data_IF_715478931671
#
_entry.id   IF_715478931671
#
_cell.length_a   1.000
_cell.length_b   1.000
_cell.length_c   1.000
_cell.angle_alpha   90.00
_cell.angle_beta   90.00
_cell.angle_gamma   90.00
#
_symmetry.space_group_name_H-M   'P 1'
#
loop_
_entity.id
_entity.type
_entity.pdbx_description
1 polymer ?
#
# COMPACT_ATOMS: atom_id res chain seq x y z
N UNK A 1 40.02 48.55 8.00
CA UNK A 1 38.83 48.02 8.89
C UNK A 1 38.03 48.17 7.07
N UNK A 2 37.36 49.24 6.65
CA UNK A 2 36.75 49.53 5.35
C UNK A 2 37.48 48.61 4.35
N UNK A 3 38.36 48.09 4.03
CA UNK A 3 38.99 47.27 2.79
C UNK A 3 38.40 46.04 3.29
N UNK A 4 38.58 45.50 4.40
CA UNK A 4 37.84 44.29 4.97
C UNK A 4 37.02 43.69 4.62
N UNK A 5 35.80 44.59 4.97
CA UNK A 5 34.71 44.69 5.22
C UNK A 5 33.85 44.41 3.68
N UNK A 6 34.06 45.18 2.76
CA UNK A 6 34.32 45.32 1.54
C UNK A 6 34.63 43.21 0.97
N UNK A 7 35.64 43.05 1.01
CA UNK A 7 35.75 41.69 0.82
C UNK A 7 34.92 40.58 1.51
N UNK A 8 34.38 40.89 2.56
CA UNK A 8 33.32 40.14 3.01
C UNK A 8 31.71 39.75 2.78
N UNK A 9 31.78 41.26 1.72
CA UNK A 9 30.20 41.59 1.37
C UNK A 9 30.29 40.91 0.40
N UNK A 10 31.51 40.96 -0.34
CA UNK A 10 31.69 39.79 -1.84
C UNK A 10 31.79 38.79 -1.79
N UNK A 11 32.06 38.04 -0.66
CA UNK A 11 32.50 36.37 -0.48
C UNK A 11 30.68 35.94 -0.16
N UNK A 12 30.15 37.28 0.71
CA UNK A 12 28.49 36.91 1.07
C UNK A 12 27.46 36.79 -0.09
N UNK A 13 28.12 37.99 -0.64
CA UNK A 13 27.21 37.49 -2.44
C UNK A 13 27.25 36.71 -3.07
N UNK A 14 28.44 35.74 -3.37
CA UNK A 14 28.83 34.95 -3.89
C UNK A 14 27.87 33.74 -3.22
N UNK A 15 27.94 33.52 -1.78
CA UNK A 15 27.61 32.48 -1.62
C UNK A 15 25.88 32.75 -1.51
N UNK A 16 25.15 33.97 -2.07
CA UNK A 16 24.29 33.45 -1.53
C UNK A 16 23.50 33.45 -3.26
N UNK A 17 24.39 32.93 -4.48
CA UNK A 17 23.53 32.55 -5.66
C UNK A 17 23.19 31.01 -5.12
N UNK A 18 21.92 31.16 -5.60
CA UNK A 18 21.48 29.59 -5.72
C UNK A 18 22.26 28.31 -6.52
N UNK A 19 23.56 27.70 -6.25
CA UNK A 19 23.96 27.05 -7.01
C UNK A 19 22.71 26.05 -7.55
N UNK A 20 21.64 26.36 -9.05
CA UNK A 20 21.19 25.80 -9.46
C UNK A 20 22.00 24.75 -10.50
N UNK A 21 22.13 23.35 -9.88
CA UNK A 21 22.78 22.41 -10.55
C UNK A 21 21.62 22.49 -11.87
N UNK A 22 22.68 23.32 -13.05
CA UNK A 22 22.05 22.79 -14.34
C UNK A 22 22.16 21.75 -14.74
N UNK A 23 21.11 20.46 -14.29
CA UNK A 23 20.74 19.29 -15.03
C UNK A 23 20.90 19.32 -16.95
N UNK A 24 22.43 18.78 -17.49
CA UNK A 24 22.64 19.07 -18.91
C UNK A 24 21.57 18.17 -19.43
N UNK A 25 20.44 18.45 -20.08
CA UNK A 25 19.52 18.32 -20.56
C UNK A 25 19.83 18.35 -22.04
N UNK A 26 19.49 17.04 -22.36
CA UNK A 26 20.10 17.12 -24.03
C UNK A 26 18.75 15.95 -25.10
N UNK A 27 18.11 17.26 -25.63
CA UNK A 27 16.92 16.69 -26.08
C UNK A 27 15.76 17.37 -25.15
N UNK A 28 14.68 17.22 -25.96
CA UNK A 28 13.24 17.10 -25.07
C UNK A 28 12.54 15.95 -23.94
N UNK A 29 11.96 16.09 -23.26
CA UNK A 29 11.81 14.43 -22.46
C UNK A 29 10.93 13.79 -23.60
N UNK A 30 11.54 12.30 -23.59
CA UNK A 30 10.79 11.25 -23.86
C UNK A 30 9.49 11.14 -23.49
N UNK A 31 8.54 10.65 -24.51
CA UNK A 31 7.09 10.57 -24.18
C UNK A 31 7.43 8.95 -23.88
N UNK A 32 6.98 8.68 -22.58
CA UNK A 32 6.89 7.43 -22.37
C UNK A 32 5.53 7.12 -22.10
N UNK A 33 5.37 5.71 -23.15
CA UNK A 33 4.00 5.18 -22.93
C UNK A 33 3.49 4.19 -21.90
N UNK A 34 4.37 3.44 -21.75
CA UNK A 34 4.25 2.81 -20.12
C UNK A 34 5.45 2.61 -19.05
N UNK A 35 5.55 2.25 -17.83
CA UNK A 35 6.22 2.29 -17.10
C UNK A 35 5.97 0.76 -16.21
N UNK A 36 6.51 -0.09 -16.12
CA UNK A 36 6.36 -1.40 -16.15
C UNK A 36 7.69 -2.05 -15.05
N UNK A 37 7.04 -2.08 -13.96
CA UNK A 37 8.26 -2.91 -12.85
C UNK A 37 7.98 -3.96 -12.11
N UNK A 38 8.71 -5.18 -12.25
CA UNK A 38 8.91 -6.87 -11.47
C UNK A 38 9.31 -6.32 -10.57
N UNK A 39 8.83 -6.56 -9.37
CA UNK A 39 10.00 -6.93 -8.03
C UNK A 39 9.98 -8.85 -7.97
N UNK A 40 10.97 -8.98 -7.48
CA UNK A 40 11.52 -10.29 -7.07
C UNK A 40 10.93 -10.29 -5.81
N UNK A 41 11.17 -11.76 -5.42
CA UNK A 41 11.55 -12.40 -3.96
C UNK A 41 12.51 -11.66 -3.34
N UNK A 42 13.53 -11.15 -3.43
CA UNK A 42 15.40 -11.24 -3.44
C UNK A 42 15.67 -9.54 -3.23
N UNK A 43 14.06 -8.50 -3.78
CA UNK A 43 14.35 -7.57 -3.36
C UNK A 43 14.99 -6.50 -4.38
N UNK A 44 15.20 -7.54 -5.47
CA UNK A 44 15.12 -6.47 -6.72
C UNK A 44 14.39 -6.17 -7.70
N UNK A 45 14.57 -5.33 -8.54
CA UNK A 45 13.11 -4.73 -9.25
C UNK A 45 13.87 -4.54 -11.29
N UNK A 46 13.07 -4.89 -11.97
CA UNK A 46 13.30 -5.01 -13.15
C UNK A 46 12.38 -4.17 -13.65
N UNK A 47 12.98 -3.11 -14.38
CA UNK A 47 12.11 -2.31 -15.02
C UNK A 47 11.93 -2.07 -16.47
N UNK A 48 10.74 -1.69 -17.08
CA UNK A 48 10.96 -2.01 -18.74
C UNK A 48 10.24 -0.22 -19.12
N UNK A 49 10.86 0.66 -19.65
CA UNK A 49 10.00 1.61 -20.39
C UNK A 49 9.45 1.08 -21.93
N UNK A 50 8.85 1.69 -22.02
CA UNK A 50 8.18 1.73 -23.74
C UNK A 50 7.88 3.09 -24.24
N UNK A 51 8.66 3.62 -24.87
CA UNK A 51 8.99 5.21 -25.25
C UNK A 51 8.11 5.24 -26.91
N UNK A 52 7.38 6.34 -26.87
CA UNK A 52 7.23 6.74 -28.23
C UNK A 52 8.35 7.11 -28.90
N UNK A 53 8.08 6.65 -30.43
CA UNK A 53 9.14 7.21 -31.47
C UNK A 53 9.47 8.34 -31.53
N UNK A 54 10.00 9.27 -31.48
CA UNK A 54 11.01 11.11 -32.11
C UNK A 54 11.39 10.76 -33.34
N UNK A 55 11.18 12.13 -34.24
CA UNK A 55 11.95 12.55 -34.87
C UNK A 55 13.18 13.45 -34.67
N UNK A 56 13.04 13.86 -33.54
CA UNK A 56 14.32 14.49 -32.69
C UNK A 56 14.91 13.90 -31.96
N UNK A 57 16.14 14.16 -31.26
CA UNK A 57 16.09 13.51 -30.08
C UNK A 57 15.91 13.75 -29.08
N UNK A 58 15.56 12.74 -28.01
CA UNK A 58 15.01 12.55 -26.94
C UNK A 58 15.40 12.25 -25.47
N UNK A 59 14.91 12.73 -24.23
CA UNK A 59 16.09 12.25 -22.95
C UNK A 59 14.64 11.47 -22.14
N UNK A 60 15.49 10.58 -21.63
CA UNK A 60 14.62 9.41 -20.53
C UNK A 60 15.39 9.75 -19.39
N UNK A 61 14.93 10.42 -18.30
CA UNK A 61 15.25 10.11 -17.10
C UNK A 61 15.08 8.73 -16.32
N UNK A 62 15.89 8.11 -15.71
CA UNK A 62 15.64 6.51 -15.37
C UNK A 62 15.24 7.01 -14.46
N UNK A 63 14.52 5.64 -13.49
CA UNK A 63 14.44 5.33 -12.19
C UNK A 63 15.60 5.25 -11.03
N UNK A 64 15.62 6.51 -9.99
CA UNK A 64 16.51 6.42 -8.99
C UNK A 64 17.24 4.81 -8.85
N UNK A 65 18.34 4.63 -8.36
CA UNK A 65 19.02 3.00 -7.97
C UNK A 65 20.07 2.70 -8.40
N UNK A 66 20.97 1.98 -8.22
CA UNK A 66 22.01 1.04 -8.67
C UNK A 66 21.57 0.25 -10.17
N UNK A 67 21.92 1.11 -11.22
CA UNK A 67 21.47 0.08 -12.42
C UNK A 67 22.17 -1.07 -12.86
N UNK A 68 21.64 -1.96 -13.21
CA UNK A 68 22.80 -3.25 -13.72
C UNK A 68 22.16 -3.93 -15.62
N UNK A 69 22.76 -4.18 -16.11
CA UNK A 69 21.95 -4.81 -17.43
C UNK A 69 21.31 -4.22 -18.39
N UNK A 70 21.69 -2.56 -18.45
CA UNK A 70 20.66 -1.43 -19.73
C UNK A 70 21.08 -2.14 -20.77
N UNK A 71 19.80 -2.67 -21.33
CA UNK A 71 19.62 -2.58 -22.73
C UNK A 71 18.77 -1.72 -22.91
N UNK A 72 18.93 -0.92 -24.60
CA UNK A 72 18.21 0.10 -25.26
C UNK A 72 18.02 -0.71 -26.79
N UNK A 73 16.74 -1.00 -27.09
CA UNK A 73 16.46 -1.50 -28.07
C UNK A 73 15.17 -1.07 -28.72
N UNK A 74 14.61 -1.02 -29.97
CA UNK A 74 13.39 -1.19 -30.70
C UNK A 74 12.48 -2.30 -30.03
N UNK A 75 11.41 -1.53 -30.41
CA UNK A 75 9.73 -2.79 -29.95
C UNK A 75 10.43 -4.09 -31.06
N UNK A 76 11.01 -4.02 -32.27
CA UNK A 76 11.14 -5.00 -32.82
C UNK A 76 12.99 -5.84 -32.73
N UNK A 77 13.38 -5.45 -31.77
CA UNK A 77 14.88 -5.71 -31.31
C UNK A 77 16.34 -5.47 -32.16
N UNK A 78 15.55 -3.77 -32.76
CA UNK A 78 16.70 -3.34 -33.79
C UNK A 78 17.27 -2.51 -32.65
N UNK A 79 18.47 -2.29 -33.29
CA UNK A 79 19.98 -1.54 -32.55
C UNK A 79 18.71 -0.04 -32.15
N UNK A 80 19.03 0.78 -31.25
CA UNK A 80 18.81 1.75 -31.09
C UNK A 80 20.22 2.68 -30.35
N UNK A 81 20.02 3.72 -31.64
CA UNK A 81 21.50 4.39 -31.02
C UNK A 81 21.28 5.57 -30.08
N UNK A 82 21.80 5.37 -28.94
CA UNK A 82 21.38 6.02 -27.47
C UNK A 82 23.20 6.66 -26.97
N UNK A 83 23.15 7.29 -26.17
CA UNK A 83 24.30 7.99 -25.21
C UNK A 83 23.24 8.09 -23.74
N UNK A 84 24.44 7.48 -22.70
CA UNK A 84 24.25 7.30 -21.46
C UNK A 84 24.55 8.64 -21.35
N UNK A 85 23.77 9.70 -20.02
CA UNK A 85 23.86 11.15 -19.70
C UNK A 85 24.39 10.92 -18.00
N UNK A 86 25.40 11.72 -17.77
CA UNK A 86 25.77 11.54 -16.19
C UNK A 86 26.66 10.04 -16.05
N UNK A 87 26.81 10.11 -14.18
CA UNK A 87 26.91 8.94 -13.80
C UNK A 87 25.16 7.78 -13.78
N UNK A 88 25.26 7.78 -15.00
CA UNK A 88 23.81 6.80 -15.40
C UNK A 88 22.43 7.64 -14.67
N UNK A 89 22.07 8.67 -15.17
CA UNK A 89 21.19 9.52 -14.10
C UNK A 89 19.98 9.72 -15.79
N UNK A 90 20.25 9.14 -16.96
CA UNK A 90 19.35 9.83 -18.05
C UNK A 90 20.09 8.78 -19.08
N UNK A 91 19.20 8.72 -20.20
CA UNK A 91 19.07 7.55 -21.46
C UNK A 91 18.72 9.50 -22.53
N UNK A 92 19.94 9.43 -23.62
CA UNK A 92 19.78 10.02 -24.75
C UNK A 92 19.36 9.79 -25.89
N UNK A 93 18.44 9.20 -26.69
CA UNK A 93 18.12 8.30 -27.66
C UNK A 93 18.37 9.23 -29.03
N UNK A 94 18.77 9.09 -29.51
CA UNK A 94 18.76 9.75 -30.76
C UNK A 94 17.62 9.55 -31.94
N UNK A 95 17.02 10.27 -32.95
CA UNK A 95 15.73 10.46 -33.85
C UNK A 95 15.34 8.84 -33.94
N UNK A 96 14.72 8.62 -34.16
CA UNK A 96 14.21 6.78 -34.41
C UNK A 96 12.56 6.91 -35.18
N UNK A 97 12.39 5.80 -36.28
CA UNK A 97 11.24 5.40 -36.57
C UNK A 97 10.38 4.40 -35.90
N UNK A 98 10.89 3.46 -34.82
CA UNK A 98 10.13 2.89 -34.10
C UNK A 98 10.38 3.39 -32.65
N UNK A 99 9.40 2.70 -31.82
CA UNK A 99 8.99 3.20 -30.49
C UNK A 99 10.33 1.86 -29.93
N UNK A 100 10.43 2.32 -28.70
CA UNK A 100 12.10 2.60 -27.85
C UNK A 100 11.40 1.72 -26.58
N UNK A 101 12.34 0.44 -26.39
CA UNK A 101 11.64 -0.37 -25.31
C UNK A 101 13.60 0.03 -24.45
N UNK A 102 13.41 0.60 -23.37
CA UNK A 102 14.25 0.76 -22.28
C UNK A 102 14.09 -0.13 -21.15
N UNK A 103 15.12 -1.14 -21.07
CA UNK A 103 14.86 -2.50 -20.20
C UNK A 103 16.14 -1.77 -19.01
N UNK A 104 16.37 -2.28 -17.83
CA UNK A 104 17.41 -2.48 -16.98
C UNK A 104 16.87 -3.07 -15.43
N UNK A 105 17.88 -3.89 -14.81
CA UNK A 105 17.61 -4.04 -13.74
C UNK A 105 17.90 -2.95 -12.15
N UNK A 106 17.56 -2.79 -11.36
CA UNK A 106 17.71 -2.47 -10.37
C UNK A 106 17.94 -2.54 -9.01
N UNK A 107 19.21 -2.68 -8.48
CA UNK A 107 20.12 -2.93 -7.31
C UNK A 107 19.48 -1.97 -6.26
N UNK A 108 19.26 -2.59 -4.44
CA UNK A 108 19.62 -1.90 -3.22
C UNK A 108 18.11 -0.76 -3.24
N UNK A 109 17.33 -1.06 -4.16
CA UNK A 109 16.32 0.12 -4.43
C UNK A 109 15.16 -0.54 -2.88
N UNK A 110 15.14 -1.52 -2.84
CA UNK A 110 14.44 -1.98 -1.61
C UNK A 110 15.30 -2.91 -0.03
N UNK A 111 14.97 -2.16 0.56
CA UNK A 111 15.04 -2.01 2.25
C UNK A 111 14.56 -2.83 2.67
N UNK A 112 15.36 -4.50 3.43
CA UNK A 112 14.49 -5.49 4.07
C UNK A 112 14.53 -4.88 5.64
N UNK A 113 13.70 -5.03 6.25
CA UNK A 113 13.80 -4.47 7.87
C UNK A 113 12.12 -5.31 8.40
N UNK A 114 13.06 -6.44 9.27
CA UNK A 114 12.39 -7.20 9.83
C UNK A 114 11.01 -8.22 9.39
N UNK A 115 11.49 -8.54 7.89
CA UNK A 115 9.98 -9.09 7.10
C UNK A 115 9.27 -8.51 6.49
N UNK A 116 9.47 -6.86 6.59
CA UNK A 116 9.04 -5.95 5.32
C UNK A 116 10.23 -5.50 4.46
N UNK A 117 9.64 -5.77 3.10
CA UNK A 117 10.01 -4.67 2.65
C UNK A 117 9.67 -3.41 2.27
N UNK A 118 10.79 -2.04 1.88
CA UNK A 118 10.83 -0.67 2.13
C UNK A 118 11.17 -0.31 0.98
N UNK A 119 10.54 0.54 -0.14
CA UNK A 119 10.74 1.29 -1.24
C UNK A 119 10.11 2.32 -1.21
N UNK A 120 11.53 3.43 -0.83
CA UNK A 120 11.01 5.23 -1.24
C UNK A 120 10.87 5.43 -2.60
N UNK A 121 9.60 4.84 -3.07
CA UNK A 121 9.55 5.05 -4.95
C UNK A 121 9.18 6.46 -4.84
N UNK A 122 10.15 6.86 -6.08
CA UNK A 122 9.56 8.02 -6.56
C UNK A 122 10.13 8.30 -8.02
N UNK A 123 8.85 8.30 -8.75
CA UNK A 123 9.13 8.34 -10.04
C UNK A 123 7.86 9.79 -10.87
N UNK A 124 7.94 10.68 -11.20
CA UNK A 124 7.01 11.58 -11.60
C UNK A 124 6.20 11.07 -13.11
N UNK A 125 5.68 9.66 -13.34
CA UNK A 125 5.54 9.12 -14.80
C UNK A 125 4.50 8.09 -13.92
N UNK A 126 3.28 7.90 -14.89
CA UNK A 126 2.39 6.62 -14.32
C UNK A 126 3.58 5.47 -14.66
N UNK A 127 3.69 4.74 -13.56
CA UNK A 127 4.14 3.17 -13.47
C UNK A 127 2.99 2.42 -12.75
N UNK A 128 3.42 0.89 -13.48
CA UNK A 128 2.72 -0.40 -13.11
C UNK A 128 3.35 -0.68 -11.89
N UNK A 129 3.30 -1.12 -10.97
CA UNK A 129 4.20 -2.01 -10.09
C UNK A 129 3.57 -3.54 -9.45
N UNK A 130 4.61 -4.16 -9.99
CA UNK A 130 3.98 -5.89 -10.06
C UNK A 130 5.05 -6.31 -8.81
N UNK A 131 4.26 -7.48 -7.48
CA UNK A 131 4.81 -7.83 -6.56
C UNK A 131 4.97 -9.66 -6.55
N UNK A 132 6.47 -9.52 -6.03
CA UNK A 132 6.61 -11.19 -6.33
C UNK A 132 5.18 -11.84 -5.19
N UNK A 133 4.89 -13.25 -6.23
CA UNK A 133 4.13 -14.40 -5.41
C UNK A 133 4.09 -14.02 -3.78
N UNK A 134 2.97 -14.39 -3.48
CA UNK A 134 2.84 -14.57 -1.75
C UNK A 134 2.17 -12.91 -1.56
N UNK A 135 2.70 -12.01 -2.07
CA UNK A 135 2.23 -10.58 -1.85
C UNK A 135 0.62 -10.25 -2.18
N UNK A 136 -0.11 -10.22 -1.41
CA UNK A 136 -1.36 -9.23 -1.51
C UNK A 136 -1.97 -8.32 -0.52
N UNK A 137 -1.15 -7.96 0.00
CA UNK A 137 -1.33 -6.45 0.82
C UNK A 137 -0.07 -5.73 0.92
N UNK A 138 -0.41 -4.22 0.31
CA UNK A 138 1.00 -3.35 -0.04
C UNK A 138 0.11 -2.21 0.91
N UNK A 139 1.23 -1.41 1.67
CA UNK A 139 1.39 -0.58 2.43
C UNK A 139 1.52 1.13 1.26
N UNK A 140 1.23 1.45 1.22
CA UNK A 140 1.55 3.13 0.30
C UNK A 140 1.31 4.47 1.06
N UNK A 141 1.98 4.97 1.55
CA UNK A 141 1.92 5.68 2.93
C UNK A 141 1.50 5.23 3.86
N UNK A 142 1.98 4.10 4.33
CA UNK A 142 1.24 3.70 5.65
C UNK A 142 -0.27 3.48 5.26
N UNK A 143 -0.89 3.06 4.37
CA UNK A 143 -2.15 3.19 3.86
C UNK A 143 -2.11 2.26 3.35
N UNK A 144 -3.09 0.67 3.63
CA UNK A 144 -3.51 -0.92 3.02
C UNK A 144 -3.96 -0.67 1.96
N UNK A 145 -3.53 -1.17 0.75
CA UNK A 145 -3.86 -1.77 -0.39
C UNK A 145 -4.01 -3.07 -0.02
N UNK A 146 -5.58 -3.87 -0.68
CA UNK A 146 -5.50 -5.05 -0.46
C UNK A 146 -5.38 -5.21 -2.21
N UNK A 147 -4.62 -5.82 -2.54
CA UNK A 147 -4.70 -6.61 -4.27
C UNK A 147 -5.19 -8.05 -4.54
N UNK A 148 -5.19 -8.33 -3.49
CA UNK A 148 -5.96 -9.71 -3.57
C UNK A 148 -5.03 -10.74 -4.70
N UNK A 149 -6.01 -10.78 -6.04
CA UNK A 149 -5.39 -11.62 -6.94
C UNK A 149 -4.62 -10.87 -8.04
N UNK A 150 -5.06 -9.76 -7.54
CA UNK A 150 -4.40 -9.09 -8.39
C UNK A 150 -2.48 -8.89 -8.63
N UNK A 151 -2.03 -8.94 -9.40
CA UNK A 151 -0.19 -8.95 -10.22
C UNK A 151 0.44 -7.84 -9.22
N UNK A 152 -0.65 -6.70 -9.34
CA UNK A 152 0.10 -5.69 -8.87
C UNK A 152 -0.68 -4.35 -8.51
N UNK A 153 -0.07 -2.84 -8.41
CA UNK A 153 -0.98 -1.36 -8.76
C UNK A 153 -0.36 -0.78 -9.45
N UNK A 154 -1.03 -0.14 -9.98
CA UNK A 154 -0.91 1.25 -10.72
C UNK A 154 -0.49 2.58 -9.90
N UNK A 155 0.44 3.27 -9.81
CA UNK A 155 0.62 4.46 -9.21
C UNK A 155 0.81 5.79 -10.69
N UNK A 156 -0.45 6.93 -10.38
CA UNK A 156 0.13 8.07 -11.02
C UNK A 156 1.11 9.10 -10.38
N UNK A 157 1.82 8.93 -11.37
CA UNK A 157 3.26 10.21 -10.95
C UNK A 157 3.24 10.06 -9.61
N UNK A 158 3.87 8.80 -8.89
CA UNK A 158 4.58 9.10 -7.37
C UNK A 158 5.33 9.16 -7.05
N UNK A 159 5.37 9.91 -6.13
CA UNK A 159 5.97 9.51 -4.40
C UNK A 159 5.36 8.84 -3.54
N UNK A 160 5.96 7.89 -3.28
CA UNK A 160 5.22 6.58 -2.39
C UNK A 160 6.16 6.08 -1.66
N UNK A 161 6.06 6.00 -0.39
CA UNK A 161 6.98 4.93 0.34
C UNK A 161 5.53 3.74 0.16
N UNK A 162 6.37 2.64 -0.71
CA UNK A 162 6.06 1.34 -0.44
C UNK A 162 6.33 0.21 0.80
N UNK A 163 5.56 -0.57 1.17
CA UNK A 163 5.93 -1.15 2.38
C UNK A 163 5.30 -2.66 2.40
N UNK A 164 5.71 -3.62 2.25
CA UNK A 164 5.07 -5.31 1.92
C UNK A 164 5.66 -6.17 2.75
N UNK A 165 5.08 -7.36 2.77
CA UNK A 165 5.96 -8.66 3.33
C UNK A 165 5.27 -9.52 2.49
N UNK A 166 6.03 -10.09 2.34
CA UNK A 166 6.05 -11.61 1.58
C UNK A 166 5.49 -13.18 2.29
N UNK A 167 4.18 -13.61 2.22
CA UNK A 167 3.99 -14.99 2.72
C UNK A 167 3.44 -14.40 4.21
N UNK A 168 2.85 -13.14 4.44
CA UNK A 168 2.66 -12.26 5.35
C UNK A 168 2.24 -13.32 6.58
N UNK A 169 2.98 -13.89 8.28
CA UNK A 169 2.34 -14.74 8.84
C UNK A 169 1.06 -14.43 8.87
N UNK A 170 0.21 -15.34 9.63
CA UNK A 170 -1.21 -15.23 9.95
C UNK A 170 -1.27 -16.04 11.38
N UNK A 171 -1.58 -15.29 12.42
CA UNK A 171 -2.44 -15.61 13.37
C UNK A 171 -3.72 -15.98 13.86
N UNK A 172 -3.76 -17.29 14.22
CA UNK A 172 -5.43 -17.71 14.04
C UNK A 172 -6.00 -17.69 15.52
N UNK A 173 -6.66 -16.72 15.70
CA UNK A 173 -7.20 -16.73 17.63
C UNK A 173 -8.83 -17.52 17.27
N UNK A 174 -9.08 -18.53 17.54
CA UNK A 174 -10.51 -19.01 17.84
C UNK A 174 -11.09 -18.98 18.74
N UNK A 175 -12.10 -17.71 18.53
CA UNK A 175 -13.36 -17.64 19.38
C UNK A 175 -14.32 -18.22 19.64
N UNK A 176 -14.68 -19.18 21.02
CA UNK A 176 -16.15 -19.58 20.96
C UNK A 176 -17.38 -18.56 21.52
N UNK A 177 -17.82 -17.86 20.91
CA UNK A 177 -19.45 -17.27 20.94
C UNK A 177 -20.49 -18.36 20.83
N UNK A 178 -21.32 -18.59 21.67
CA UNK A 178 -22.46 -19.80 22.06
C UNK A 178 -21.80 -21.17 21.71
N UNK A 179 -22.81 -21.51 20.66
CA UNK A 179 -22.42 -23.01 20.54
C UNK A 179 -21.16 -22.97 19.03
N UNK A 180 -21.04 -21.90 18.42
CA UNK A 180 -20.27 -21.31 17.47
C UNK A 180 -18.67 -21.46 17.27
N UNK A 181 -18.16 -21.63 16.62
CA UNK A 181 -16.46 -20.83 16.49
C UNK A 181 -16.05 -20.15 15.46
N UNK A 182 -15.61 -19.21 15.49
CA UNK A 182 -15.15 -17.36 14.81
C UNK A 182 -13.71 -17.68 14.69
N UNK A 183 -12.76 -17.90 13.88
CA UNK A 183 -11.80 -17.77 13.69
C UNK A 183 -11.61 -15.81 13.52
N UNK A 184 -10.85 -15.64 14.46
CA UNK A 184 -9.97 -14.16 14.50
C UNK A 184 -8.88 -14.22 13.81
N UNK A 185 -8.57 -13.61 12.57
CA UNK A 185 -7.30 -13.62 11.98
C UNK A 185 -6.42 -12.27 12.53
N UNK A 186 -5.15 -12.60 12.45
CA UNK A 186 -4.17 -11.45 13.24
C UNK A 186 -2.70 -11.72 12.17
N UNK A 187 -2.97 -10.90 10.66
CA UNK A 187 -1.74 -10.72 9.50
C UNK A 187 -0.87 -9.76 10.33
N UNK A 188 0.79 -10.00 10.54
CA UNK A 188 1.61 -9.64 11.22
C UNK A 188 3.26 -9.98 11.22
N UNK A 189 3.95 -9.45 10.87
CA UNK A 189 5.45 -9.77 11.39
C UNK A 189 5.80 -9.51 12.85
N UNK A 190 4.95 -9.37 13.98
CA UNK A 190 4.90 -8.73 15.24
C UNK A 190 4.62 -10.22 16.02
N UNK A 191 5.20 -10.37 16.99
CA UNK A 191 4.67 -11.36 17.67
C UNK A 191 3.36 -10.74 18.48
N UNK A 192 2.69 -11.55 18.42
CA UNK A 192 1.40 -11.76 19.18
C UNK A 192 0.73 -12.60 20.16
N UNK A 193 0.43 -11.78 21.68
CA UNK A 193 0.84 -12.75 22.28
C UNK A 193 -1.11 -12.38 23.47
N UNK A 194 -1.45 -13.12 24.55
CA UNK A 194 -2.67 -13.02 24.88
C UNK A 194 -3.93 -12.75 24.64
N UNK A 195 -4.33 -13.39 23.40
CA UNK A 195 -5.65 -12.51 22.59
C UNK A 195 -6.66 -13.41 23.70
N UNK A 196 -7.45 -12.25 23.85
CA UNK A 196 -8.89 -12.24 24.58
C UNK A 196 -10.06 -11.47 23.46
N UNK A 197 -11.30 -12.00 23.91
CA UNK A 197 -12.64 -12.27 23.18
C UNK A 197 -13.55 -11.36 24.79
N UNK A 198 -13.93 -10.26 24.66
CA UNK A 198 -14.93 -10.37 26.01
C UNK A 198 -16.19 -9.15 25.09
N UNK A 199 -17.33 -10.59 25.03
CA UNK A 199 -18.60 -9.94 24.57
C UNK A 199 -19.49 -8.89 24.79
N UNK A 200 -19.68 -9.23 26.64
CA UNK A 200 -20.19 -7.78 27.44
C UNK A 200 -19.65 -6.34 27.00
N UNK A 201 -18.36 -6.22 27.17
CA UNK A 201 -17.59 -4.68 26.50
C UNK A 201 -17.30 -4.28 25.47
N UNK A 202 -18.21 -5.75 24.08
CA UNK A 202 -17.69 -5.58 23.17
C UNK A 202 -16.29 -5.53 22.36
N UNK A 203 -15.30 -6.42 23.05
CA UNK A 203 -13.68 -6.29 22.67
C UNK A 203 -12.94 -6.92 22.73
N UNK A 204 -11.72 -7.25 21.46
CA UNK A 204 -11.25 -7.84 21.76
C UNK A 204 -9.67 -7.46 22.02
N UNK A 205 -8.85 -7.94 22.74
CA UNK A 205 -7.42 -7.62 22.85
C UNK A 205 -6.57 -8.40 23.05
N UNK A 206 -5.15 -7.80 22.40
CA UNK A 206 -4.00 -8.88 22.37
C UNK A 206 -2.74 -7.99 22.74
N UNK A 207 -1.73 -8.65 23.00
CA UNK A 207 -0.33 -7.68 23.11
C UNK A 207 0.58 -7.75 22.17
N UNK A 208 0.84 -6.70 21.77
CA UNK A 208 2.29 -6.85 20.55
C UNK A 208 4.09 -6.57 21.60
N UNK A 209 4.65 -7.11 20.92
CA UNK A 209 6.04 -6.94 21.53
C UNK A 209 6.92 -6.29 20.95
N UNK A 210 6.27 -6.11 19.62
CA UNK A 210 7.51 -5.08 18.82
C UNK A 210 6.82 -4.09 18.29
N UNK A 211 7.05 -2.61 18.63
CA UNK A 211 6.63 -1.73 17.96
C UNK A 211 7.10 -0.98 16.37
N UNK A 212 6.05 -0.25 15.73
CA UNK A 212 5.66 0.11 14.22
C UNK A 212 5.39 -0.71 13.09
N UNK A 213 4.83 -2.13 13.76
CA UNK A 213 4.63 -2.93 13.11
C UNK A 213 2.92 -3.07 12.38
N UNK A 214 3.17 -3.05 10.97
CA UNK A 214 1.47 -3.32 10.42
C UNK A 214 0.96 -4.69 11.38
N UNK A 215 -0.61 -4.28 11.66
CA UNK A 215 -1.38 -5.71 12.11
C UNK A 215 -2.23 -4.97 11.66
N UNK A 216 -2.80 -6.15 10.60
CA UNK A 216 -4.19 -6.44 10.06
C UNK A 216 -5.21 -7.39 10.44
N UNK A 217 -5.83 -7.11 11.63
CA UNK A 217 -7.47 -7.86 11.60
C UNK A 217 -8.04 -8.44 10.59
N UNK A 218 -8.94 -9.25 10.61
CA UNK A 218 -9.77 -9.96 10.13
C UNK A 218 -10.78 -10.45 11.16
N UNK A 219 -11.48 -9.55 11.06
CA UNK A 219 -12.56 -9.81 12.00
C UNK A 219 -14.32 -10.41 12.15
N UNK A 220 -14.64 -11.37 12.25
CA UNK A 220 -16.15 -11.95 12.05
C UNK A 220 -17.05 -10.76 12.45
N UNK A 221 -18.07 -10.22 11.33
CA UNK A 221 -18.86 -9.29 11.80
C UNK A 221 -19.93 -10.20 12.86
N UNK A 222 -19.97 -11.69 13.08
CA UNK A 222 -20.83 -11.80 14.14
C UNK A 222 -20.20 -12.23 15.52
N UNK A 223 -18.71 -11.86 15.55
CA UNK A 223 -18.63 -11.28 16.80
C UNK A 223 -18.25 -9.88 17.01
N UNK A 224 -18.52 -8.84 16.46
CA UNK A 224 -17.86 -7.68 16.54
C UNK A 224 -18.39 -6.44 15.26
N UNK A 225 -19.20 -5.85 15.92
CA UNK A 225 -19.58 -4.67 14.49
C UNK A 225 -18.77 -3.83 14.57
N UNK A 226 -18.50 -3.50 13.00
CA UNK A 226 -18.08 -1.98 13.32
C UNK A 226 -19.32 -0.65 13.30
N UNK A 227 -18.87 0.55 13.19
CA UNK A 227 -17.28 0.84 13.25
C UNK A 227 -16.44 0.74 14.91
N UNK A 228 -15.23 0.54 14.84
CA UNK A 228 -14.14 0.11 15.31
C UNK A 228 -13.43 1.26 16.26
N UNK A 229 -13.24 1.28 17.11
CA UNK A 229 -12.36 2.23 18.12
C UNK A 229 -10.95 1.36 18.57
N UNK A 230 -9.63 1.71 18.42
CA UNK A 230 -8.63 1.09 18.63
C UNK A 230 -7.63 1.95 19.65
N UNK A 231 -7.23 1.47 20.89
CA UNK A 231 -6.65 1.46 21.84
C UNK A 231 -5.39 1.03 21.86
N UNK A 232 -4.07 1.50 22.19
CA UNK A 232 -3.00 1.30 22.59
C UNK A 232 -2.49 1.78 24.00
N UNK A 233 -2.55 0.76 25.18
CA UNK A 233 -2.48 1.11 26.74
C UNK A 233 -3.37 2.32 26.52
N UNK A 234 -5.02 1.72 26.58
CA UNK A 234 -5.63 3.09 26.59
C UNK A 234 -5.55 4.24 25.97
N UNK A 235 -4.48 4.18 25.38
CA UNK A 235 -4.60 5.79 24.48
C UNK A 235 -5.41 5.37 23.13
N UNK A 236 -6.29 6.00 22.62
CA UNK A 236 -7.02 5.77 20.95
C UNK A 236 -6.02 6.01 19.62
N UNK A 237 -5.66 5.31 19.04
CA UNK A 237 -4.62 5.35 18.07
C UNK A 237 -5.84 5.36 16.70
N UNK A 238 -4.75 5.68 15.84
CA UNK A 238 -5.30 5.13 13.93
C UNK A 238 -5.26 4.34 13.59
N UNK A 239 -6.42 3.98 12.91
CA UNK A 239 -6.95 2.69 12.21
C UNK A 239 -7.08 2.80 11.13
N UNK A 240 -7.02 1.73 9.88
CA UNK A 240 -8.16 1.69 9.08
C UNK A 240 -8.74 0.99 8.79
N UNK A 241 -10.43 0.67 8.41
CA UNK A 241 -11.07 -0.05 7.70
C UNK A 241 -10.95 0.08 6.77
N UNK A 242 -10.45 -0.96 5.70
CA UNK A 242 -9.98 -0.97 4.23
C UNK A 242 -10.51 -1.82 3.54
N UNK A 243 -11.26 -2.72 4.14
CA UNK A 243 -11.92 -3.87 2.99
C UNK A 243 -13.32 -4.26 4.43
N UNK A 244 -14.22 -4.53 3.83
CA UNK A 244 -15.16 -5.63 4.57
C UNK A 244 -15.88 -6.28 3.13
N UNK A 245 -16.44 -7.77 3.72
CA UNK A 245 -16.89 -8.64 2.95
C UNK A 245 -18.71 -9.04 3.76
N UNK A 246 -19.26 -9.64 3.33
CA UNK A 246 -20.10 -10.02 4.28
C UNK A 246 -20.30 -10.65 5.33
N UNK A 247 -19.03 -11.26 5.96
CA UNK A 247 -18.95 -12.11 7.54
C UNK A 247 -17.70 -11.18 7.62
N UNK A 248 -16.49 -10.54 7.27
CA UNK A 248 -15.51 -9.84 8.00
C UNK A 248 -15.26 -8.48 7.30
N UNK A 249 -14.54 -7.92 8.39
CA UNK A 249 -14.05 -6.08 8.23
C UNK A 249 -12.33 -6.71 8.42
N UNK A 250 -11.89 -6.08 7.34
CA UNK A 250 -10.68 -5.65 7.71
C UNK A 250 -10.28 -4.49 8.52
N UNK A 251 -9.13 -4.75 9.69
CA UNK A 251 -8.70 -3.54 10.14
C UNK A 251 -7.46 -3.28 10.02
N UNK A 252 -6.46 -2.64 10.03
CA UNK A 252 -4.96 -1.85 9.92
C UNK A 252 -4.80 -1.22 11.19
N UNK A 253 -3.54 -1.05 11.90
CA UNK A 253 -2.72 -0.22 12.34
C UNK A 253 -1.66 -0.66 12.59
N UNK A 254 -1.12 0.26 13.25
CA UNK A 254 0.44 0.73 13.09
C UNK A 254 0.68 1.06 14.30
N UNK A 255 0.27 0.43 15.45
CA UNK A 255 1.58 0.28 16.96
C UNK A 255 2.66 1.47 17.15
N UNK A 256 2.82 2.51 17.73
CA UNK A 256 3.90 3.06 17.52
C UNK A 256 4.69 2.56 18.93
N UNK A 257 4.45 1.94 19.61
CA UNK A 257 5.28 1.38 21.03
C UNK A 257 4.68 0.04 21.05
N UNK A 258 5.35 -1.15 22.30
CA UNK A 258 4.51 -2.33 22.58
C UNK A 258 3.75 -2.46 23.40
N UNK A 259 2.66 -3.18 24.23
CA UNK A 259 1.85 -3.04 24.62
C UNK A 259 0.67 -4.01 24.48
N UNK A 260 -0.41 -3.69 25.13
CA UNK A 260 -1.79 -4.27 24.92
C UNK A 260 -2.74 -3.02 23.77
N UNK A 261 -2.92 -4.23 22.74
CA UNK A 261 -3.98 -3.32 21.86
C UNK A 261 -5.26 -3.70 22.35
N UNK A 262 -6.12 -2.83 22.37
CA UNK A 262 -7.76 -3.33 22.36
C UNK A 262 -8.56 -2.43 21.26
N UNK A 263 -9.56 -3.46 20.49
CA UNK A 263 -10.42 -3.00 19.54
C UNK A 263 -11.65 -3.27 19.82
N UNK A 264 -12.36 -1.62 20.19
CA UNK A 264 -14.04 -2.27 20.79
C UNK A 264 -15.07 -1.47 19.60
N UNK A 265 -15.83 -2.64 19.39
CA UNK A 265 -16.70 -2.23 18.64
C UNK A 265 -18.22 -1.05 18.77
N UNK A 266 -18.18 0.26 18.44
CA UNK A 266 -19.28 0.61 18.71
C UNK A 266 -20.46 0.80 18.66
N UNK A 267 -20.82 -0.09 17.35
CA UNK A 267 -22.36 -0.65 17.28
C UNK A 267 -22.83 -1.62 18.44
N UNK A 268 -24.04 -1.75 18.02
CA UNK A 268 -24.69 -2.44 19.13
C UNK A 268 -25.17 -3.49 17.94
N UNK A 269 -25.18 -5.05 18.40
CA UNK A 269 -24.98 -6.45 17.87
C UNK A 269 -27.06 -6.57 17.95
N UNK A 270 -27.81 -6.37 17.05
CA UNK A 270 -28.58 -6.89 17.30
C UNK A 270 -29.23 -7.90 18.28
N UNK A 271 -29.80 -8.07 19.62
CA UNK A 271 -30.20 -8.93 20.10
C UNK A 271 -30.99 -10.29 19.76
N UNK A 272 -31.85 -9.60 18.53
CA UNK A 272 -32.82 -10.54 17.94
C UNK A 272 -32.13 -11.23 16.33
N UNK A 273 -32.82 -11.84 16.48
CA UNK A 273 -32.50 -12.88 14.78
C UNK A 273 -33.16 -11.83 13.57
N UNK A 274 -31.98 -11.28 12.60
CA UNK A 274 -32.73 -10.14 11.92
C UNK A 274 -34.12 -10.87 10.85
N UNK A 275 -34.60 -12.49 11.61
CA UNK A 275 -35.29 -12.76 10.80
C UNK A 275 -37.29 -12.69 12.00
N UNK A 276 -36.38 -12.01 12.85
CA UNK A 276 -37.85 -11.31 14.42
C UNK A 276 -38.63 -10.53 13.62
N UNK A 277 -38.36 -9.74 12.83
CA UNK A 277 -39.18 -8.58 12.38
C UNK A 277 -40.08 -8.92 11.26
N UNK A 278 -39.35 -10.17 10.53
CA UNK A 278 -40.03 -10.90 9.28
C UNK A 278 -41.22 -11.92 9.61
N UNK A 279 -40.97 -12.53 11.29
CA UNK A 279 -41.77 -13.67 11.75
C UNK A 279 -42.59 -12.85 12.40
N UNK A 280 -42.45 -11.73 13.11
CA UNK A 280 -43.47 -10.83 13.56
C UNK A 280 -44.61 -10.06 12.44
N UNK A 281 -44.06 -9.59 10.88
CA UNK A 281 -44.44 -9.14 9.99
C UNK A 281 -45.75 -10.60 9.54
N UNK A 282 -45.04 -11.75 9.39
CA UNK A 282 -45.87 -12.62 8.84
C UNK A 282 -47.30 -12.85 9.73
N UNK A 283 -46.71 -13.02 11.05
CA UNK A 283 -47.91 -13.23 12.43
C UNK A 283 -48.83 -12.12 12.32
N UNK A 284 -48.69 -10.92 12.02
CA UNK A 284 -49.31 -10.09 11.91
C UNK A 284 -50.36 -9.90 10.57
N UNK A 285 -49.99 -10.53 9.25
CA UNK A 285 -50.69 -10.83 8.39
C UNK A 285 -51.87 -11.95 8.85
N UNK A 286 -50.99 -12.71 9.31
CA UNK A 286 -52.12 -13.97 9.52
C UNK A 286 -53.36 -14.04 10.27
N UNK A 287 -52.89 -13.19 11.75
CA UNK A 287 -53.56 -12.78 12.25
C UNK A 287 -54.84 -11.36 11.63
N UNK A 288 -54.50 -10.73 11.13
CA UNK A 288 -55.60 -9.99 10.23
C UNK A 288 -56.10 -10.96 9.58
N UNK A 289 -55.91 -11.27 8.52
CA UNK A 289 -56.24 -12.76 7.83
C UNK A 289 -57.42 -13.54 8.35
N UNK A 290 -57.19 -14.05 9.76
CA UNK A 290 -57.90 -14.64 10.28
C UNK A 290 -58.78 -14.17 11.05
N UNK A 291 -58.64 -13.02 11.66
CA UNK A 291 -59.81 -11.67 12.11
C UNK A 291 -60.83 -11.30 10.75
N UNK A 292 -60.67 -11.29 9.91
CA UNK A 292 -61.38 -10.91 8.72
C UNK A 292 -62.38 -11.71 8.48
N UNK A 293 -61.28 -13.25 8.39
CA UNK A 293 -62.64 -14.78 8.41
C UNK A 293 -63.89 -15.11 9.50
N UNK A 294 -63.24 -14.68 10.72
CA UNK A 294 -64.20 -14.47 12.07
C UNK A 294 -65.27 -13.82 11.45
N UNK A 295 -65.34 -12.69 11.52
CA UNK A 295 -65.98 -11.35 11.22
C UNK A 295 -67.06 -11.53 9.92
N UNK A 296 -67.09 -12.57 9.16
CA UNK A 296 -67.37 -12.72 8.00
C UNK A 296 -69.03 -13.84 8.15
N UNK A 297 -69.34 -14.07 9.46
CA UNK A 297 -70.16 -15.13 9.72
C UNK A 297 -71.49 -14.18 11.00
#
# INVERSE_FOLDING_TARGET
MQKIFFIFIIIFMISSIPQAFAQISIGSPAKQISVEISINSDGDAHVEHLIKQSNTAIQLDIIPGTVQNLDVKGVNGGYIQHAIIGDNMGISIFPTRENVVVEYDLDDVLFFNNGVWVWAYNYPVDTTLHFPDGVDLVFTNARPVYIGTSEGIMCHGCNAKLEFAIDEPVVINEVKWEDQKFPVLIRTTAEINSFNFNQPSKSMSFDINTAQRFVTLIVPLELLWNPYEVYLNDEKIIKHEFSQNSTHVWVNIRPNSVGTVQIIGTSAVPEFPMLLPFVLGIAIVLGLQMKNRLNLR
#
